data_IF_995587737827
#
_entry.id   IF_995587737827
#
_cell.length_a   1.000
_cell.length_b   1.000
_cell.length_c   1.000
_cell.angle_alpha   90.00
_cell.angle_beta   90.00
_cell.angle_gamma   90.00
#
_symmetry.space_group_name_H-M   'P 1'
#
loop_
_entity.id
_entity.type
_entity.pdbx_description
1 polymer ?
#
# COMPACT_ATOMS: atom_id res chain seq x y z
N UNK A 1 2.15 10.61 -4.01
CA UNK A 1 0.53 10.83 -3.81
C UNK A 1 -0.05 10.35 -1.81
N UNK A 2 -1.23 10.99 -1.35
CA UNK A 2 -1.70 10.44 -0.70
C UNK A 2 -3.05 9.29 -0.71
N UNK A 3 -3.10 8.39 -0.46
CA UNK A 3 -4.64 7.37 -0.57
C UNK A 3 -5.63 7.86 -0.59
N UNK A 4 -5.91 9.07 0.27
CA UNK A 4 -7.05 10.05 0.23
C UNK A 4 -7.00 10.50 -0.96
N UNK A 5 -5.79 11.23 -1.55
CA UNK A 5 -6.07 11.94 -3.66
C UNK A 5 -6.09 10.73 -4.34
N UNK A 6 -6.27 9.14 -4.16
CA UNK A 6 -6.87 8.69 -5.12
C UNK A 6 -7.76 9.18 -6.00
N UNK A 7 -7.79 8.86 -7.72
CA UNK A 7 -8.87 9.53 -8.58
C UNK A 7 -10.15 8.74 -8.08
N UNK A 8 -10.10 7.36 -7.46
CA UNK A 8 -11.23 6.65 -6.84
C UNK A 8 -11.63 6.50 -5.80
N UNK A 9 -10.82 8.08 -5.04
CA UNK A 9 -11.45 7.42 -3.44
C UNK A 9 -12.61 7.92 -3.05
N UNK A 10 -13.35 8.00 -4.00
CA UNK A 10 -15.38 8.90 -3.78
C UNK A 10 -15.88 7.41 -3.87
N UNK A 11 -15.05 6.14 -4.23
CA UNK A 11 -16.03 5.34 -3.93
C UNK A 11 -15.75 4.54 -2.56
N UNK A 12 -14.88 5.41 -1.84
CA UNK A 12 -14.54 4.49 -0.69
C UNK A 12 -14.44 5.18 0.41
N UNK A 13 -14.96 6.67 0.37
CA UNK A 13 -14.76 7.62 1.01
C UNK A 13 -15.31 8.51 0.93
N UNK A 14 -15.98 9.37 1.85
CA UNK A 14 -16.88 10.46 1.65
C UNK A 14 -15.81 11.67 2.36
N UNK A 15 -15.61 13.07 2.10
CA UNK A 15 -14.63 14.24 2.22
C UNK A 15 -15.25 15.27 2.98
N UNK A 16 -15.77 16.22 4.16
CA UNK A 16 -16.50 17.04 4.11
C UNK A 16 -15.02 18.14 4.21
N UNK A 17 -14.89 18.87 2.78
CA UNK A 17 -14.18 19.99 2.71
C UNK A 17 -14.87 21.34 3.76
N UNK A 18 -15.61 21.16 3.79
CA UNK A 18 -16.45 22.44 5.11
C UNK A 18 -15.57 22.17 6.32
N UNK A 19 -15.39 20.59 6.83
CA UNK A 19 -14.92 20.81 7.98
C UNK A 19 -13.12 20.81 8.04
N UNK A 20 -12.75 21.11 6.82
CA UNK A 20 -11.34 21.31 6.44
C UNK A 20 -11.04 22.78 6.88
N UNK A 21 -9.59 23.01 7.60
CA UNK A 21 -8.82 24.60 7.29
C UNK A 21 -9.37 24.87 5.85
N UNK A 22 -9.26 26.16 5.43
CA UNK A 22 -9.69 26.80 4.28
C UNK A 22 -8.84 26.78 3.35
N UNK A 23 -7.39 27.27 4.03
CA UNK A 23 -5.94 27.40 3.62
C UNK A 23 -5.26 26.16 3.47
N UNK A 24 -6.16 24.76 3.67
CA UNK A 24 -5.27 23.45 3.86
C UNK A 24 -6.03 22.19 2.97
N UNK A 25 -7.45 23.01 2.24
CA UNK A 25 -8.10 22.01 1.48
C UNK A 25 -7.48 21.37 0.40
N UNK A 26 -6.56 21.93 -0.43
CA UNK A 26 -5.89 21.89 -1.20
C UNK A 26 -5.08 19.92 -1.37
N UNK A 27 -4.90 19.73 0.17
CA UNK A 27 -4.70 18.38 0.26
C UNK A 27 -5.76 16.96 0.33
N UNK A 28 -6.36 17.74 0.20
CA UNK A 28 -7.67 16.51 -0.25
C UNK A 28 -7.81 16.68 -2.01
N UNK A 29 -7.10 17.58 -2.44
CA UNK A 29 -7.76 17.09 -4.27
C UNK A 29 -7.08 15.80 -4.77
N UNK A 30 -8.11 15.32 -5.61
CA UNK A 30 -7.94 14.03 -6.49
C UNK A 30 -6.83 14.00 -7.25
N UNK A 31 -6.01 13.26 -7.96
CA UNK A 31 -5.26 12.95 -8.65
C UNK A 31 -6.03 12.30 -10.20
N UNK A 32 -5.68 12.52 -11.24
CA UNK A 32 -6.57 12.71 -12.20
C UNK A 32 -6.31 10.67 -12.56
N UNK A 33 -6.69 10.06 -13.53
CA UNK A 33 -6.26 8.51 -13.34
C UNK A 33 -5.80 8.27 -13.86
N UNK A 34 -5.00 9.33 -15.12
CA UNK A 34 -4.39 9.44 -15.62
C UNK A 34 -2.71 9.84 -15.40
N UNK A 35 -3.06 10.32 -14.37
CA UNK A 35 -1.43 10.59 -13.14
C UNK A 35 -1.47 9.61 -12.06
N UNK A 36 -2.52 8.35 -11.92
CA UNK A 36 -2.24 8.03 -10.67
C UNK A 36 -2.60 6.11 -10.94
N UNK A 37 -2.16 5.90 -11.73
CA UNK A 37 -2.35 4.08 -11.47
C UNK A 37 -2.42 3.56 -10.05
N UNK A 38 -2.98 2.33 -9.59
CA UNK A 38 -3.09 2.24 -8.62
C UNK A 38 -2.79 0.04 -8.56
N UNK A 39 -2.28 0.26 -9.80
CA UNK A 39 -1.83 -1.68 -10.23
C UNK A 39 -2.66 -2.23 -10.01
N UNK A 40 -3.83 -2.29 -9.79
CA UNK A 40 -5.07 -3.41 -9.14
C UNK A 40 -5.49 -3.32 -8.32
N UNK A 41 -4.19 -2.62 -6.82
CA UNK A 41 -4.82 -2.69 -5.77
C UNK A 41 -5.78 -1.83 -5.02
N UNK A 42 -7.09 -2.70 -4.41
CA UNK A 42 -8.21 -2.15 -3.83
C UNK A 42 -7.07 -0.87 -2.90
N UNK A 43 -8.29 0.21 -2.44
CA UNK A 43 -8.30 1.08 -1.28
C UNK A 43 -8.25 0.81 -0.26
N UNK A 44 -6.65 1.30 0.20
CA UNK A 44 -6.17 0.97 1.61
C UNK A 44 -6.22 2.16 2.59
N UNK A 45 -7.72 1.86 3.20
CA UNK A 45 -7.90 2.60 4.67
C UNK A 45 -6.75 2.56 5.70
N UNK A 46 -5.78 1.50 5.87
CA UNK A 46 -4.79 1.52 6.61
C UNK A 46 -3.33 1.68 6.28
N UNK A 47 -3.34 1.81 5.11
CA UNK A 47 -2.08 2.50 4.18
C UNK A 47 -1.27 3.61 4.74
N UNK A 48 -0.01 3.22 5.39
CA UNK A 48 1.16 4.23 5.58
C UNK A 48 0.65 6.07 4.69
N UNK A 49 0.42 5.97 3.58
CA UNK A 49 0.18 7.09 2.73
C UNK A 49 -1.36 7.74 3.22
N UNK A 50 -2.13 7.14 3.73
CA UNK A 50 -3.41 7.20 4.22
C UNK A 50 -3.36 8.46 5.18
N UNK A 51 -4.12 9.69 5.25
CA UNK A 51 -4.33 10.38 6.59
C UNK A 51 -5.16 10.21 7.55
N UNK A 52 -4.97 10.53 8.88
CA UNK A 52 -6.18 10.57 9.77
C UNK A 52 -7.11 10.66 9.43
N UNK A 53 -8.57 10.47 9.72
CA UNK A 53 -10.14 11.09 9.61
C UNK A 53 -10.30 12.18 10.08
N UNK A 54 -9.25 13.11 10.85
CA UNK A 54 -9.95 14.45 11.10
C UNK A 54 -8.27 15.35 10.91
N UNK A 55 -7.48 15.04 10.15
CA UNK A 55 -6.31 15.65 9.55
C UNK A 55 -6.73 17.10 9.05
N UNK A 56 -6.29 17.98 9.55
CA UNK A 56 -6.45 19.41 8.55
C UNK A 56 -7.89 19.60 8.84
N UNK A 57 -8.46 19.24 10.01
CA UNK A 57 -9.60 19.39 10.46
C UNK A 57 -9.68 20.97 11.35
N UNK A 58 -10.79 21.68 11.05
CA UNK A 58 -10.76 23.23 11.14
C UNK A 58 -10.74 23.14 13.08
N UNK A 59 -12.28 22.40 13.58
CA UNK A 59 -12.58 22.03 14.37
C UNK A 59 -11.96 20.84 15.03
N UNK A 60 -11.88 21.42 17.09
CA UNK A 60 -11.27 20.26 17.38
C UNK A 60 -12.24 19.22 17.85
N UNK A 61 -12.07 17.92 17.10
CA UNK A 61 -13.29 17.22 17.23
C UNK A 61 -13.87 16.50 15.78
N UNK A 62 -13.72 17.40 14.96
CA UNK A 62 -14.34 17.26 13.60
C UNK A 62 -13.47 16.11 13.02
N UNK A 63 -14.55 15.20 11.99
CA UNK A 63 -14.26 14.12 11.22
C UNK A 63 -14.34 14.69 10.14
N UNK A 64 -12.96 14.72 8.82
CA UNK A 64 -13.19 15.51 8.21
C UNK A 64 -13.46 13.89 6.98
N UNK A 65 -12.84 12.99 6.88
CA UNK A 65 -13.10 11.75 6.02
C UNK A 65 -13.85 10.46 6.87
N UNK A 66 -15.32 10.16 6.50
CA UNK A 66 -15.60 8.68 6.32
C UNK A 66 -16.03 8.31 5.33
N UNK A 67 -15.68 6.89 6.18
CA UNK A 67 -15.38 5.65 5.17
C UNK A 67 -16.91 5.15 5.06
N UNK A 68 -17.13 4.90 3.65
CA UNK A 68 -18.56 4.56 2.87
C UNK A 68 -18.78 3.23 3.36
N UNK A 69 -17.92 2.40 3.98
CA UNK A 69 -18.06 1.32 5.03
C UNK A 69 -17.70 1.60 6.08
N UNK A 70 -18.69 1.44 7.29
CA UNK A 70 -18.25 1.67 8.34
C UNK A 70 -17.52 1.00 9.44
N UNK A 71 -17.32 -0.54 8.67
CA UNK A 71 -16.34 -1.36 9.15
C UNK A 71 -15.11 -1.10 9.37
N UNK A 72 -14.68 0.13 8.53
CA UNK A 72 -12.99 0.66 8.19
C UNK A 72 -12.87 2.25 8.50
N UNK A 73 -13.95 2.36 9.46
CA UNK A 73 -13.42 3.92 9.63
C UNK A 73 -12.18 3.74 10.96
N UNK A 74 -12.62 2.55 11.68
CA UNK A 74 -11.24 3.03 12.65
C UNK A 74 -9.65 2.41 11.82
N UNK A 75 -9.70 2.38 10.85
CA UNK A 75 -8.44 1.68 9.95
C UNK A 75 -7.99 2.78 9.73
N UNK A 76 -8.72 4.01 9.26
CA UNK A 76 -8.27 5.45 8.27
C UNK A 76 -6.63 5.92 9.30
N UNK A 77 -5.91 5.66 8.60
CA UNK A 77 -4.37 6.52 9.18
C UNK A 77 -3.98 5.87 9.93
N UNK A 78 -4.34 4.52 10.74
CA UNK A 78 -3.67 3.93 11.60
C UNK A 78 -1.96 3.56 11.82
N UNK A 79 -1.50 3.54 10.61
CA UNK A 79 0.02 2.24 10.21
C UNK A 79 0.69 3.35 10.64
N UNK A 80 1.77 2.32 12.07
CA UNK A 80 3.19 2.72 12.32
C UNK A 80 4.03 3.00 11.21
N UNK A 81 4.01 2.25 9.85
CA UNK A 81 4.99 2.20 9.01
C UNK A 81 4.25 1.64 7.83
N UNK A 82 5.17 1.39 6.60
CA UNK A 82 4.20 0.04 5.24
C UNK A 82 3.82 -0.95 5.76
N UNK A 83 2.55 -1.23 5.16
CA UNK A 83 1.42 -1.54 5.30
C UNK A 83 1.89 -2.90 4.16
N UNK A 84 0.85 -4.04 3.63
CA UNK A 84 1.11 -4.94 2.54
C UNK A 84 0.86 -4.29 1.44
N UNK A 85 -0.09 -3.43 1.44
CA UNK A 85 -0.64 -2.68 0.38
C UNK A 85 0.58 -1.71 0.04
N UNK A 86 0.94 -0.53 0.64
CA UNK A 86 2.03 0.05 0.26
C UNK A 86 3.19 -0.77 -0.30
N UNK A 87 4.11 -1.82 -0.13
CA UNK A 87 5.11 -2.60 -0.42
C UNK A 87 4.84 -2.85 -1.32
N UNK A 88 3.12 -3.37 -1.95
CA UNK A 88 2.99 -4.03 -3.03
C UNK A 88 2.97 -2.82 -4.54
N UNK A 89 1.95 -1.88 -4.22
CA UNK A 89 2.26 -0.56 -4.97
C UNK A 89 3.48 -0.46 -5.05
N UNK A 90 4.69 -0.21 -4.39
CA UNK A 90 5.76 0.23 -4.69
C UNK A 90 6.23 -1.14 -5.45
N UNK A 91 6.58 -1.95 -5.66
CA UNK A 91 7.09 -3.42 -5.90
C UNK A 91 6.50 -3.22 -7.71
N UNK A 92 4.94 -2.91 -7.97
CA UNK A 92 4.34 -2.79 -9.17
C UNK A 92 5.20 -1.94 -9.87
N UNK A 93 5.34 -0.41 -9.09
CA UNK A 93 5.66 0.61 -9.51
C UNK A 93 7.32 0.73 -10.27
N UNK A 94 8.38 0.35 -9.28
CA UNK A 94 9.49 -0.15 -9.28
C UNK A 94 9.87 -1.20 -10.12
N UNK A 95 8.41 -2.11 -10.72
CA UNK A 95 9.04 -3.52 -11.28
C UNK A 95 9.51 -4.17 -10.25
N UNK A 96 10.01 -4.22 -9.30
CA UNK A 96 10.28 -5.10 -8.26
C UNK A 96 9.24 -6.08 -7.79
N UNK A 97 8.92 -6.93 -8.87
CA UNK A 97 8.18 -8.21 -9.28
C UNK A 97 8.83 -9.31 -8.33
N UNK A 98 8.16 -9.99 -6.82
CA UNK A 98 8.15 -10.38 -5.66
C UNK A 98 9.10 -11.27 -6.21
N UNK A 99 10.49 -11.45 -5.77
CA UNK A 99 11.71 -12.23 -5.66
C UNK A 99 11.35 -13.77 -5.58
N UNK A 100 11.33 -14.44 -6.67
CA UNK A 100 12.11 -15.69 -6.87
C UNK A 100 11.12 -16.58 -5.81
N UNK A 101 9.69 -16.80 -6.19
CA UNK A 101 8.97 -17.76 -5.12
C UNK A 101 8.83 -18.85 -5.81
N UNK A 102 9.57 -19.86 -5.36
CA UNK A 102 10.13 -21.37 -5.93
C UNK A 102 8.50 -22.02 -4.97
N UNK A 103 7.87 -22.42 -5.93
CA UNK A 103 6.73 -23.31 -5.46
C UNK A 103 6.74 -24.63 -6.45
N UNK A 104 7.44 -25.01 -7.33
CA UNK A 104 7.23 -25.98 -8.05
C UNK A 104 8.82 -26.65 -8.99
N UNK A 105 8.97 -27.53 -9.09
CA UNK A 105 10.23 -28.38 -9.58
C UNK A 105 10.74 -27.15 -10.95
N UNK A 106 9.93 -27.44 -11.20
CA UNK A 106 9.87 -26.61 -13.04
C UNK A 106 11.40 -25.17 -13.05
N UNK A 107 11.21 -24.38 -11.67
CA UNK A 107 11.50 -23.35 -10.54
C UNK A 107 13.26 -23.89 -10.84
N UNK A 108 13.07 -25.01 -10.10
CA UNK A 108 14.62 -25.36 -10.08
C UNK A 108 15.91 -25.02 -10.91
N UNK A 109 16.78 -24.89 -10.36
CA UNK A 109 17.72 -24.48 -10.48
C UNK A 109 18.02 -23.83 -12.14
N UNK A 110 17.61 -22.60 -12.16
CA UNK A 110 17.49 -21.70 -12.95
C UNK A 110 18.11 -20.53 -12.75
N UNK A 111 19.32 -19.85 -13.60
CA UNK A 111 19.81 -18.80 -12.71
C UNK A 111 19.00 -17.50 -12.71
N UNK A 112 19.30 -16.78 -11.87
CA UNK A 112 18.24 -15.70 -11.41
C UNK A 112 19.29 -14.15 -11.15
N UNK A 113 18.93 -13.49 -11.89
CA UNK A 113 19.55 -12.03 -11.73
C UNK A 113 18.54 -10.80 -10.96
N UNK A 114 19.43 -10.24 -9.92
CA UNK A 114 18.38 -9.67 -9.03
C UNK A 114 19.07 -8.13 -9.45
N UNK A 115 17.97 -6.97 -9.70
CA UNK A 115 18.50 -5.72 -9.85
C UNK A 115 19.29 -5.37 -8.55
N UNK A 116 19.55 -5.78 -7.22
CA UNK A 116 19.60 -5.14 -6.64
C UNK A 116 20.77 -6.48 -5.69
N UNK A 117 21.28 -6.08 -4.60
CA UNK A 117 22.19 -6.56 -3.91
C UNK A 117 21.50 -7.14 -2.68
N UNK A 118 20.61 -7.02 -2.21
CA UNK A 118 19.77 -7.37 -1.64
C UNK A 118 18.57 -8.68 -2.08
N UNK A 119 19.34 -9.92 -1.70
CA UNK A 119 18.64 -11.44 -1.48
C UNK A 119 17.94 -11.64 -0.54
N UNK A 120 16.37 -11.30 -0.45
CA UNK A 120 15.69 -11.72 0.53
C UNK A 120 15.34 -13.31 0.45
N UNK A 121 15.52 -14.14 1.41
CA UNK A 121 15.73 -15.55 1.15
C UNK A 121 14.36 -16.28 2.90
N UNK A 122 13.25 -16.47 1.97
CA UNK A 122 12.02 -16.47 2.78
C UNK A 122 11.17 -17.87 2.80
N UNK A 123 12.26 -19.17 3.40
CA UNK A 123 11.19 -19.92 3.49
C UNK A 123 10.12 -20.42 3.77
N UNK A 124 8.98 -20.62 3.52
CA UNK A 124 7.84 -21.22 3.72
C UNK A 124 7.33 -22.60 3.60
N UNK A 125 6.53 -23.00 4.50
CA UNK A 125 6.16 -24.68 4.53
C UNK A 125 5.12 -24.76 5.62
N UNK A 126 3.98 -25.15 5.17
CA UNK A 126 2.40 -24.69 5.64
C UNK A 126 1.97 -26.18 6.98
N UNK A 127 3.00 -27.22 6.77
CA UNK A 127 2.76 -28.79 7.19
C UNK A 127 3.75 -29.14 7.18
N UNK A 128 4.91 -29.09 6.93
CA UNK A 128 6.70 -29.86 7.17
C UNK A 128 7.32 -28.73 7.15
N UNK A 129 8.83 -29.86 7.51
CA UNK A 129 9.83 -28.89 7.11
C UNK A 129 10.10 -28.51 6.16
N UNK A 130 11.21 -27.27 5.82
CA UNK A 130 11.62 -27.65 4.44
C UNK A 130 13.21 -27.02 4.87
N UNK A 131 14.18 -27.85 4.07
CA UNK A 131 15.53 -27.57 4.21
C UNK A 131 15.93 -26.88 2.46
N UNK A 132 16.54 -26.06 2.67
CA UNK A 132 17.19 -25.38 1.38
C UNK A 132 18.52 -25.27 1.58
N UNK A 133 19.13 -25.27 0.15
CA UNK A 133 20.61 -24.68 0.58
C UNK A 133 21.01 -23.83 -0.74
N UNK A 134 21.23 -22.72 -0.38
CA UNK A 134 21.80 -21.58 -1.41
C UNK A 134 23.62 -21.82 -1.71
N UNK A 135 23.42 -21.71 -3.24
CA UNK A 135 24.47 -21.43 -3.93
C UNK A 135 24.58 -20.08 -4.11
N UNK A 136 25.69 -19.34 -4.29
CA UNK A 136 25.80 -18.16 -4.75
C UNK A 136 27.47 -17.75 -5.23
N UNK A 137 27.43 -16.84 -6.13
CA UNK A 137 28.80 -16.54 -6.46
C UNK A 137 29.13 -14.85 -6.51
N UNK A 138 30.02 -14.82 -6.20
CA UNK A 138 30.66 -13.06 -5.92
C UNK A 138 31.23 -12.89 -6.81
#
# INVERSE_FOLDING_TARGET
MHEQSRWDRDQYLTVDLTKVDTSMRYNYNKYEKEENDNYGKQYDYGGNMHYKDNDMAKGAGDIVMIAKNPAYQMSIGGAIGPVFGDVYEMNMQYKCYEGMKFCCKEQFNQTMTTASNLLVIQAYNSFYYTTFSVQYKL
#
